data_IF_136282297671
#
_entry.id   IF_136282297671
#
_cell.length_a   1.000
_cell.length_b   1.000
_cell.length_c   1.000
_cell.angle_alpha   90.00
_cell.angle_beta   90.00
_cell.angle_gamma   90.00
#
_symmetry.space_group_name_H-M   'P 1'
#
loop_
_entity.id
_entity.type
_entity.pdbx_description
1 polymer ?
#
# COMPACT_ATOMS: atom_id res chain seq x y z
N UNK A 1 5.75 20.25 -3.84
CA UNK A 1 4.95 18.55 -4.42
C UNK A 1 3.69 18.48 -5.01
N UNK A 2 3.14 18.02 -6.14
CA UNK A 2 2.14 17.31 -6.29
C UNK A 2 1.70 16.21 -5.36
N UNK A 3 0.80 15.99 -4.74
CA UNK A 3 0.46 14.51 -3.54
C UNK A 3 -1.33 14.63 -3.95
N UNK A 4 -1.08 12.99 -4.69
CA UNK A 4 -2.38 12.82 -4.89
C UNK A 4 -2.54 11.47 -3.83
N UNK A 5 -4.12 11.71 -3.31
CA UNK A 5 -4.70 10.80 -2.51
C UNK A 5 -5.79 10.29 -2.33
N UNK A 6 -5.59 8.73 -2.31
CA UNK A 6 -7.16 7.76 -3.13
C UNK A 6 -7.94 8.33 -1.80
N UNK A 7 -9.18 8.80 -2.32
CA UNK A 7 -10.53 9.19 -1.13
C UNK A 7 -11.44 8.66 -1.82
N UNK A 8 -12.16 7.81 -1.29
CA UNK A 8 -13.64 7.30 -1.79
C UNK A 8 -14.09 6.20 -0.48
N UNK A 9 -15.52 5.40 -0.67
CA UNK A 9 -15.75 4.81 -0.17
C UNK A 9 -15.14 3.55 0.34
N UNK A 10 -13.98 3.15 -0.52
CA UNK A 10 -13.42 1.83 -0.18
C UNK A 10 -12.01 2.49 0.33
N UNK A 11 -11.57 3.75 0.00
CA UNK A 11 -10.28 4.17 0.78
C UNK A 11 -10.33 5.59 1.51
N UNK A 12 -10.86 5.31 2.84
CA UNK A 12 -11.71 6.28 3.69
C UNK A 12 -10.86 6.42 4.92
N UNK A 13 -9.98 5.40 5.47
CA UNK A 13 -9.39 5.68 6.68
C UNK A 13 -8.18 6.54 6.59
N UNK A 14 -8.01 7.71 6.41
CA UNK A 14 -7.63 9.01 6.44
C UNK A 14 -7.92 9.76 7.88
N UNK A 15 -6.46 9.78 8.79
CA UNK A 15 -6.61 10.97 9.74
C UNK A 15 -6.22 12.08 9.14
N UNK A 16 -6.62 13.45 10.13
CA UNK A 16 -6.76 14.43 9.34
C UNK A 16 -5.13 14.87 10.28
N UNK A 17 -4.45 14.52 10.74
CA UNK A 17 -2.89 14.89 11.05
C UNK A 17 -1.98 14.55 9.80
N UNK A 18 -2.29 13.25 9.37
CA UNK A 18 -1.42 13.23 8.14
C UNK A 18 -1.66 13.70 7.06
N UNK A 19 -2.98 14.42 6.80
CA UNK A 19 -3.33 15.13 5.48
C UNK A 19 -2.52 16.08 5.76
N UNK A 20 -2.24 17.06 7.13
CA UNK A 20 -2.04 18.37 7.49
C UNK A 20 -0.59 18.09 7.38
N UNK A 21 -0.12 16.96 8.02
CA UNK A 21 1.05 16.67 7.73
C UNK A 21 1.85 16.77 6.27
N UNK A 22 1.26 16.17 5.88
CA UNK A 22 1.42 16.09 4.29
C UNK A 22 1.23 17.31 3.09
N UNK A 23 -0.07 18.34 3.55
CA UNK A 23 -0.38 19.47 2.86
C UNK A 23 0.91 20.38 3.17
N UNK A 24 2.02 19.99 4.37
CA UNK A 24 3.50 21.38 4.34
C UNK A 24 4.41 20.45 3.48
N UNK A 25 4.45 19.54 2.56
CA UNK A 25 4.86 19.74 1.55
C UNK A 25 4.98 20.11 0.02
N UNK A 26 3.56 20.28 -0.07
CA UNK A 26 2.85 20.64 -0.85
C UNK A 26 1.17 20.39 -1.65
N UNK A 27 0.56 20.62 -2.58
CA UNK A 27 -0.79 20.83 -2.88
C UNK A 27 -1.42 19.09 -3.14
N UNK A 28 -2.10 19.09 -2.22
CA UNK A 28 -3.18 17.60 -2.39
C UNK A 28 -3.88 18.07 -3.18
N UNK A 29 -4.43 16.76 -4.04
CA UNK A 29 -5.40 16.66 -4.64
C UNK A 29 -6.04 15.15 -4.62
N UNK A 30 -7.09 15.23 -4.57
CA UNK A 30 -8.03 13.96 -4.67
C UNK A 30 -8.52 13.05 -5.69
N UNK A 31 -8.35 11.87 -5.29
CA UNK A 31 -8.86 11.03 -6.55
C UNK A 31 -9.49 9.78 -6.10
N UNK A 32 -10.15 8.94 -6.78
CA UNK A 32 -11.09 8.24 -6.32
C UNK A 32 -10.48 7.02 -7.42
N UNK A 33 -9.88 5.63 -6.64
CA UNK A 33 -9.81 4.19 -7.64
C UNK A 33 -11.48 3.97 -7.49
N UNK A 34 -12.15 4.36 -7.29
CA UNK A 34 -13.34 3.36 -7.42
C UNK A 34 -14.53 3.64 -8.17
N UNK A 35 -14.49 5.05 -8.31
CA UNK A 35 -15.45 6.10 -9.21
C UNK A 35 -14.89 7.07 -10.56
N UNK A 36 -13.64 6.60 -10.24
CA UNK A 36 -12.70 7.47 -11.19
C UNK A 36 -12.90 8.20 -12.28
N UNK A 37 -11.82 8.94 -12.17
CA UNK A 37 -10.55 8.94 -13.41
C UNK A 37 -9.51 8.67 -13.79
N UNK A 38 -8.50 8.95 -14.24
CA UNK A 38 -7.50 8.67 -14.12
C UNK A 38 -6.43 8.86 -12.77
N UNK A 39 -5.64 8.21 -12.54
CA UNK A 39 -4.45 8.75 -11.88
C UNK A 39 -3.82 9.88 -12.46
N UNK A 40 -3.71 10.83 -11.46
CA UNK A 40 -3.38 12.29 -11.37
C UNK A 40 -2.03 12.73 -11.44
N UNK A 41 -1.36 13.11 -12.15
CA UNK A 41 0.19 13.70 -12.50
C UNK A 41 0.49 13.79 -10.70
N UNK A 42 1.70 13.32 -10.26
CA UNK A 42 1.81 13.51 -9.08
C UNK A 42 3.43 13.19 -8.59
N UNK A 43 3.91 13.97 -7.49
CA UNK A 43 5.28 13.66 -6.92
C UNK A 43 4.96 12.39 -5.96
N UNK A 44 4.14 12.50 -5.40
CA UNK A 44 3.48 11.35 -4.35
C UNK A 44 2.24 10.78 -4.99
N UNK A 45 2.19 9.78 -4.49
CA UNK A 45 0.70 9.12 -4.33
C UNK A 45 0.70 8.55 -3.23
N UNK A 46 -0.23 8.63 -1.89
CA UNK A 46 -0.74 8.15 -1.50
C UNK A 46 -2.18 7.22 -1.40
N UNK A 47 -2.32 6.07 -1.00
CA UNK A 47 -3.36 4.61 -0.89
C UNK A 47 -3.55 4.63 0.33
N UNK A 48 -4.38 5.29 1.28
CA UNK A 48 -4.59 4.79 2.68
C UNK A 48 -5.67 3.93 2.81
N UNK A 49 -5.85 3.24 4.32
CA UNK A 49 -6.80 2.35 4.38
C UNK A 49 -8.19 2.43 3.78
N UNK A 50 -9.17 1.68 3.82
CA UNK A 50 -10.15 1.51 3.80
C UNK A 50 -10.93 -0.14 3.40
N UNK A 51 -12.02 -0.07 2.86
CA UNK A 51 -13.01 -1.52 3.08
C UNK A 51 -12.79 -1.81 1.48
N UNK A 52 -11.74 -2.13 0.44
CA UNK A 52 -11.49 -2.47 -0.74
C UNK A 52 -12.52 -3.48 -1.26
N UNK A 53 -12.49 -4.57 0.30
CA UNK A 53 -13.15 -5.81 0.12
C UNK A 53 -15.00 -5.64 -0.11
N UNK A 54 -15.22 -4.55 0.58
CA UNK A 54 -16.69 -3.77 0.38
C UNK A 54 -17.05 -3.72 -1.37
N UNK A 55 -16.09 -3.32 -2.18
CA UNK A 55 -16.20 -3.10 -3.32
C UNK A 55 -15.38 -3.87 -4.34
N UNK A 56 -14.55 -4.81 -4.10
CA UNK A 56 -13.61 -5.36 -5.16
C UNK A 56 -13.98 -6.06 -6.59
N UNK A 57 -15.76 -6.17 -6.77
CA UNK A 57 -16.33 -6.19 -7.95
C UNK A 57 -16.22 -4.74 -8.49
N UNK A 58 -16.51 -3.55 -8.23
CA UNK A 58 -15.90 -2.55 -8.87
C UNK A 58 -14.63 -2.05 -8.84
N UNK A 59 -13.82 -2.23 -8.57
CA UNK A 59 -12.08 -2.44 -8.27
C UNK A 59 -11.88 -2.98 -9.47
N UNK A 60 -12.03 -4.02 -8.88
CA UNK A 60 -11.22 -5.26 -10.58
C UNK A 60 -11.79 -4.85 -11.63
N UNK A 61 -12.63 -4.12 -11.69
CA UNK A 61 -12.70 -3.50 -13.01
C UNK A 61 -12.04 -2.12 -13.79
N UNK A 62 -11.33 -1.70 -12.53
CA UNK A 62 -10.49 -0.17 -12.74
C UNK A 62 -9.00 -0.98 -13.57
N UNK A 63 -9.26 -1.66 -14.46
CA UNK A 63 -7.93 -2.20 -15.12
C UNK A 63 -7.17 -0.72 -15.36
N UNK A 64 -7.61 0.08 -16.56
CA UNK A 64 -6.89 1.40 -16.86
C UNK A 64 -6.03 2.29 -15.38
N UNK A 65 -6.76 2.24 -14.10
CA UNK A 65 -5.81 2.83 -13.25
C UNK A 65 -5.22 1.85 -12.55
N UNK A 66 -4.97 0.73 -12.83
CA UNK A 66 -3.98 -0.17 -12.61
C UNK A 66 -2.70 -0.23 -13.29
N UNK A 67 -3.06 -0.08 -14.55
CA UNK A 67 -1.75 0.17 -15.61
C UNK A 67 -1.35 1.14 -15.29
N UNK A 68 -1.86 3.14 -14.96
CA UNK A 68 -1.46 4.08 -14.71
C UNK A 68 -0.44 3.75 -13.34
N UNK A 69 -1.09 3.41 -12.32
CA UNK A 69 -0.63 3.08 -11.18
C UNK A 69 1.02 2.08 -11.50
N UNK A 70 0.68 1.29 -11.92
CA UNK A 70 1.84 0.34 -12.39
C UNK A 70 3.00 1.13 -13.68
N UNK A 71 2.55 2.01 -13.94
CA UNK A 71 3.44 3.06 -14.92
C UNK A 71 4.19 3.89 -14.03
N UNK A 72 3.51 4.83 -13.31
CA UNK A 72 3.70 5.49 -12.25
C UNK A 72 4.84 4.73 -11.47
N UNK A 73 4.48 3.83 -10.97
CA UNK A 73 5.58 3.15 -10.19
C UNK A 73 6.87 2.73 -10.62
N UNK A 74 6.94 1.87 -12.52
CA UNK A 74 7.92 1.76 -12.86
C UNK A 74 8.85 2.83 -13.32
N UNK A 75 7.91 3.98 -13.56
CA UNK A 75 8.94 5.12 -13.54
C UNK A 75 9.46 5.81 -12.19
N UNK A 76 9.34 4.99 -11.47
CA UNK A 76 10.32 5.76 -10.17
C UNK A 76 9.37 6.60 -9.16
N UNK A 77 7.99 6.28 -9.91
CA UNK A 77 7.26 7.57 -8.40
C UNK A 77 7.49 7.10 -6.89
N UNK A 78 6.68 7.79 -6.51
CA UNK A 78 6.82 7.68 -5.07
C UNK A 78 5.49 7.25 -4.62
N UNK A 79 4.98 6.06 -3.99
CA UNK A 79 4.26 5.63 -3.40
C UNK A 79 3.86 4.87 -2.16
N UNK A 80 2.98 5.73 -1.04
CA UNK A 80 2.65 4.93 0.25
C UNK A 80 1.43 3.96 -0.03
N UNK A 81 1.05 2.91 0.48
CA UNK A 81 -0.08 2.03 0.44
C UNK A 81 -0.57 1.47 2.19
N UNK A 82 -0.84 1.94 2.53
CA UNK A 82 -1.19 1.34 3.88
C UNK A 82 -2.61 0.78 4.17
N UNK A 83 -2.90 -0.15 4.32
CA UNK A 83 -4.12 -1.29 4.87
C UNK A 83 -4.60 -1.56 3.29
N UNK A 84 -6.17 -0.87 3.25
CA UNK A 84 -6.65 -0.98 2.02
C UNK A 84 -5.69 -0.59 0.60
N UNK A 85 -4.93 0.00 0.75
CA UNK A 85 -4.21 0.86 -0.18
C UNK A 85 -3.20 -0.69 -1.17
N UNK A 86 -2.74 -1.44 0.32
CA UNK A 86 -1.84 -2.45 -0.08
C UNK A 86 -2.53 -3.42 -0.60
N UNK A 87 -3.85 -3.55 -0.26
CA UNK A 87 -4.42 -4.67 -0.91
C UNK A 87 -4.95 -4.47 -2.58
N UNK A 88 -5.26 -2.90 -2.60
CA UNK A 88 -5.13 -2.43 -3.82
C UNK A 88 -4.01 -3.15 -4.62
N UNK A 89 -3.39 -2.80 -4.54
CA UNK A 89 -1.57 -3.27 -5.07
C UNK A 89 -1.77 -4.57 -5.08
N UNK A 90 -2.20 -5.38 -4.41
CA UNK A 90 -1.65 -7.07 -4.53
C UNK A 90 -2.37 -7.47 -6.14
N UNK A 91 -1.89 -9.19 -5.87
CA UNK A 91 -2.25 -9.82 -7.08
C UNK A 91 -3.55 -10.22 -6.58
N UNK A 92 -4.68 -10.52 -5.89
CA UNK A 92 -6.09 -10.69 -5.95
C UNK A 92 -6.20 -10.93 -4.28
N UNK A 93 -7.65 -10.29 -4.63
CA UNK A 93 -8.54 -10.12 -2.96
C UNK A 93 -9.82 -11.13 -3.38
N UNK A 94 -9.97 -12.16 -2.66
CA UNK A 94 -10.50 -13.14 -2.71
C UNK A 94 -11.73 -12.60 -1.06
N UNK A 95 -12.81 -12.37 -1.35
CA UNK A 95 -14.14 -11.73 -0.16
C UNK A 95 -14.81 -12.34 0.55
N UNK A 96 -14.45 -13.62 0.16
CA UNK A 96 -15.50 -15.16 0.42
C UNK A 96 -14.26 -16.40 0.35
N UNK A 97 -13.90 -16.82 1.69
CA UNK A 97 -13.44 -18.21 1.39
C UNK A 97 -14.08 -19.29 0.53
N UNK A 98 -13.39 -19.49 -0.44
CA UNK A 98 -13.96 -20.41 -1.74
C UNK A 98 -14.36 -19.60 -2.58
N UNK A 99 -14.64 -17.96 -2.67
CA UNK A 99 -15.20 -17.21 -3.20
C UNK A 99 -14.19 -17.18 -4.58
N UNK A 100 -14.76 -15.72 -5.26
CA UNK A 100 -14.51 -15.68 -6.36
C UNK A 100 -13.31 -14.74 -6.10
N UNK A 101 -11.60 -14.81 -6.47
CA UNK A 101 -11.04 -13.81 -6.55
C UNK A 101 -10.62 -12.82 -7.73
N UNK A 102 -11.13 -11.40 -6.79
CA UNK A 102 -10.76 -10.29 -7.86
C UNK A 102 -9.43 -9.91 -7.57
N UNK A 103 -8.89 -9.98 -9.03
CA UNK A 103 -7.46 -9.68 -9.76
C UNK A 103 -7.53 -8.12 -9.50
N UNK A 104 -6.36 -7.90 -8.75
CA UNK A 104 -6.33 -6.47 -8.30
C UNK A 104 -4.73 -5.38 -9.02
N UNK A 105 -4.30 -4.62 -8.86
CA UNK A 105 -3.15 -3.83 -9.85
C UNK A 105 -1.79 -4.77 -9.89
N UNK A 106 -1.98 -5.82 -8.93
CA UNK A 106 -0.96 -7.09 -9.31
C UNK A 106 0.92 -6.09 -9.25
N UNK A 107 1.19 -5.32 -8.29
CA UNK A 107 2.27 -4.67 -8.12
C UNK A 107 2.74 -5.60 -6.69
N UNK A 108 2.11 -6.16 -6.16
CA UNK A 108 2.62 -7.29 -5.06
C UNK A 108 2.22 -8.68 -5.73
N UNK A 109 3.10 -9.75 -5.54
CA UNK A 109 2.31 -10.72 -5.90
C UNK A 109 1.86 -11.47 -4.65
N UNK A 110 0.87 -10.98 -3.51
CA UNK A 110 0.03 -11.41 -3.46
C UNK A 110 -1.31 -11.81 -3.03
N UNK A 111 -1.73 -12.78 -2.61
CA UNK A 111 -3.19 -13.00 -2.69
C UNK A 111 -3.94 -12.95 -1.02
N UNK A 112 -4.88 -11.55 -1.18
CA UNK A 112 -5.59 -11.57 -0.15
C UNK A 112 -6.87 -12.23 -0.09
N UNK A 113 -6.81 -13.16 1.20
CA UNK A 113 -8.42 -13.51 1.89
C UNK A 113 -9.02 -12.80 2.67
N UNK A 114 -10.37 -12.17 2.92
CA UNK A 114 -11.02 -11.89 3.66
C UNK A 114 -11.71 -13.27 4.86
N UNK A 115 -11.64 -13.37 6.11
CA UNK A 115 -11.38 -14.10 7.32
C UNK A 115 -12.32 -13.14 8.05
N UNK A 116 -12.90 -14.46 8.62
CA UNK A 116 -13.52 -13.75 10.59
C UNK A 116 -12.62 -13.50 11.59
N UNK A 117 -11.46 -14.10 11.36
CA UNK A 117 -10.49 -13.34 12.28
C UNK A 117 -10.01 -11.89 12.23
N UNK A 118 -10.52 -11.13 13.19
CA UNK A 118 -9.01 -9.47 12.95
C UNK A 118 -8.34 -9.76 14.33
N UNK A 119 -7.12 -8.83 12.71
CA UNK A 119 -5.87 -8.61 13.23
C UNK A 119 -6.04 -6.78 13.72
N UNK A 120 -6.00 -6.32 14.87
CA UNK A 120 -5.67 -5.49 15.25
C UNK A 120 -5.20 -4.96 16.47
N UNK A 121 -4.49 -4.09 16.91
CA UNK A 121 -3.67 -3.58 17.35
C UNK A 121 -2.57 -2.49 17.26
N UNK A 122 -2.11 -1.79 17.90
CA UNK A 122 -1.15 -0.75 17.83
C UNK A 122 0.31 -1.81 17.65
N UNK A 123 0.96 -0.65 16.46
CA UNK A 123 2.64 -1.56 15.52
C UNK A 123 3.72 -0.31 15.89
N UNK A 124 4.52 -0.85 15.93
CA UNK A 124 5.75 -0.41 15.75
C UNK A 124 7.11 -1.13 14.61
N UNK A 125 7.62 -0.31 14.01
CA UNK A 125 8.60 -0.36 13.25
C UNK A 125 9.41 0.49 13.04
N UNK A 126 11.04 -0.51 12.68
CA UNK A 126 11.99 0.60 12.48
C UNK A 126 12.48 0.85 11.13
N UNK A 127 12.58 1.93 10.56
CA UNK A 127 13.11 2.00 9.01
C UNK A 127 14.28 2.71 8.92
N UNK A 128 15.66 2.06 8.66
CA UNK A 128 17.30 2.88 9.21
C UNK A 128 16.63 4.07 9.58
N UNK A 129 16.61 4.04 11.30
CA UNK A 129 16.43 4.62 12.28
C UNK A 129 15.18 5.76 12.30
N UNK A 130 14.37 5.59 11.60
CA UNK A 130 12.79 6.33 11.27
C UNK A 130 11.83 5.00 12.12
N UNK A 131 11.78 5.70 13.43
CA UNK A 131 11.31 5.13 14.35
C UNK A 131 9.64 5.42 13.82
N UNK A 132 8.73 3.95 13.41
CA UNK A 132 7.03 4.12 12.94
C UNK A 132 6.58 3.80 14.43
N UNK A 133 5.49 4.29 13.98
CA UNK A 133 4.08 3.86 15.07
C UNK A 133 2.93 4.01 14.43
N UNK A 134 2.02 3.37 14.24
CA UNK A 134 0.03 2.87 13.50
C UNK A 134 -0.56 2.10 14.64
N UNK A 135 -1.75 1.93 13.68
CA UNK A 135 -2.06 0.80 14.04
C UNK A 135 -2.67 -0.24 12.86
N UNK A 136 -3.06 -1.49 13.30
CA UNK A 136 -3.20 -1.99 12.47
C UNK A 136 -4.86 -2.57 12.70
N UNK A 137 -5.56 -2.69 11.68
CA UNK A 137 -7.11 -3.54 11.86
C UNK A 137 -7.56 -3.65 10.60
N UNK A 138 -7.43 -5.26 10.48
CA UNK A 138 -8.31 -5.60 9.15
C UNK A 138 -8.81 -7.08 9.27
N UNK A 139 -9.43 -7.63 8.29
CA UNK A 139 -9.94 -9.02 8.57
C UNK A 139 -9.25 -9.92 7.53
N UNK A 140 -7.98 -9.98 6.88
CA UNK A 140 -7.65 -9.98 5.65
C UNK A 140 -6.68 -11.02 6.15
N UNK A 141 -6.14 -12.18 5.20
CA UNK A 141 -4.99 -12.94 5.76
C UNK A 141 -4.40 -12.93 4.14
N UNK A 142 -3.16 -12.86 3.93
CA UNK A 142 -1.85 -13.50 2.97
C UNK A 142 -1.29 -14.49 2.82
N UNK A 143 -1.31 -15.19 1.81
CA UNK A 143 -0.18 -16.33 1.76
C UNK A 143 1.15 -15.72 1.62
N UNK A 144 2.30 -15.59 2.46
CA UNK A 144 3.64 -15.34 2.34
C UNK A 144 3.97 -15.45 0.55
N UNK A 145 4.34 -14.65 -0.53
CA UNK A 145 5.15 -14.96 -1.24
C UNK A 145 6.61 -15.17 -1.06
N UNK A 146 7.32 -15.81 -1.75
CA UNK A 146 8.70 -15.63 -1.63
C UNK A 146 9.50 -14.23 -1.66
N UNK A 147 9.98 -14.02 -0.14
CA UNK A 147 10.66 -12.72 0.31
C UNK A 147 11.81 -12.48 -0.07
N UNK A 148 12.08 -12.45 -1.98
CA UNK A 148 13.31 -12.71 -2.38
C UNK A 148 13.22 -11.41 -3.08
N UNK A 149 12.16 -11.08 -3.61
CA UNK A 149 11.63 -9.69 -4.48
C UNK A 149 11.08 -8.53 -3.83
N UNK A 150 11.23 -8.38 -2.83
CA UNK A 150 11.13 -7.09 -1.89
C UNK A 150 11.72 -6.90 -0.87
N UNK A 151 12.10 -5.62 -0.38
CA UNK A 151 12.95 -5.13 0.89
C UNK A 151 11.79 -5.40 1.71
N UNK A 152 12.18 -6.06 2.77
CA UNK A 152 11.07 -5.99 3.88
C UNK A 152 11.54 -5.52 5.61
N UNK A 153 10.62 -4.51 5.80
CA UNK A 153 11.18 -3.77 6.99
C UNK A 153 10.26 -4.89 8.32
N UNK A 154 10.86 -5.59 9.15
CA UNK A 154 9.56 -6.06 9.93
C UNK A 154 8.88 -5.25 11.07
N UNK A 155 7.48 -5.48 10.83
CA UNK A 155 6.60 -4.80 11.91
C UNK A 155 6.88 -5.66 13.23
N UNK A 156 6.57 -4.45 14.48
CA UNK A 156 6.04 -5.56 16.14
C UNK A 156 4.73 -4.90 16.38
N UNK A 157 4.06 -5.89 17.12
CA UNK A 157 3.75 -5.56 18.01
C UNK A 157 4.30 -4.53 19.84
N UNK A 158 3.38 -3.93 20.63
CA UNK A 158 4.06 -3.11 21.26
C UNK A 158 4.37 -4.18 22.12
N UNK A 159 3.95 -5.32 22.49
CA UNK A 159 5.13 -6.75 23.05
C UNK A 159 6.02 -7.09 22.71
N UNK A 160 6.69 -6.58 21.47
CA UNK A 160 7.77 -7.03 20.56
C UNK A 160 8.26 -8.36 19.66
N UNK A 161 6.85 -8.68 19.78
CA UNK A 161 6.21 -9.46 18.83
C UNK A 161 6.08 -9.58 17.43
N UNK A 162 6.98 -10.45 16.26
CA UNK A 162 6.50 -10.41 15.07
C UNK A 162 5.24 -10.32 14.47
N UNK A 163 4.89 -9.36 13.74
CA UNK A 163 3.47 -9.47 12.77
C UNK A 163 3.71 -10.62 11.54
N UNK A 164 2.51 -10.91 11.05
CA UNK A 164 2.76 -11.80 9.65
C UNK A 164 3.40 -11.00 8.60
N UNK A 165 2.99 -9.53 8.52
CA UNK A 165 2.78 -9.07 7.28
C UNK A 165 4.26 -7.79 7.82
N UNK A 166 5.24 -7.23 7.28
CA UNK A 166 6.38 -6.38 7.70
C UNK A 166 5.50 -5.07 6.91
N UNK A 167 6.12 -4.21 6.43
CA UNK A 167 6.48 -3.05 5.63
C UNK A 167 6.70 -3.43 4.88
N UNK A 168 6.71 -3.57 3.03
CA UNK A 168 7.37 -4.35 2.07
C UNK A 168 7.75 -3.04 1.41
N UNK A 169 8.96 -2.70 0.88
CA UNK A 169 8.88 -2.01 -0.61
C UNK A 169 9.84 -2.32 -1.86
N UNK A 170 9.16 -1.94 -2.76
CA UNK A 170 9.50 -2.17 -4.13
C UNK A 170 10.05 -0.90 -4.99
N UNK A 171 11.15 -0.75 -5.19
CA UNK A 171 11.23 0.61 -5.96
C UNK A 171 11.03 1.58 -4.82
N UNK A 172 10.56 2.43 -4.95
CA UNK A 172 10.08 3.87 -4.25
C UNK A 172 8.74 3.56 -3.92
N UNK A 173 8.44 2.43 -3.58
CA UNK A 173 6.78 2.21 -3.15
C UNK A 173 7.00 1.15 -1.62
N UNK A 174 6.24 1.79 -0.99
CA UNK A 174 6.12 1.30 0.93
C UNK A 174 4.62 0.80 0.45
N UNK A 175 4.61 -0.27 1.09
CA UNK A 175 3.56 -0.97 1.42
C UNK A 175 2.95 -2.00 3.03
N UNK A 176 1.99 -2.05 3.54
CA UNK A 176 1.91 -2.62 4.82
C UNK A 176 0.39 -2.53 5.48
N UNK A 177 0.15 -3.77 6.15
CA UNK A 177 -0.98 -3.30 6.64
C UNK A 177 -1.45 -2.68 7.66
N UNK A 178 -0.40 -1.63 8.08
CA UNK A 178 -0.09 -0.92 9.60
C UNK A 178 -0.57 1.00 8.51
N UNK A 179 -1.61 1.39 9.18
CA UNK A 179 -2.07 2.67 8.56
C UNK A 179 -0.62 3.73 9.79
N UNK A 180 0.22 4.15 9.65
CA UNK A 180 0.96 4.73 10.29
C UNK A 180 0.86 6.69 10.82
N UNK A 181 0.92 6.52 11.60
CA UNK A 181 1.18 8.00 12.11
C UNK A 181 1.91 9.19 11.91
N UNK A 182 1.72 9.62 11.27
CA UNK A 182 2.65 10.64 10.36
C UNK A 182 2.94 12.21 10.93
N UNK A 183 2.38 12.30 12.07
CA UNK A 183 2.00 14.10 12.43
C UNK A 183 3.16 13.87 13.52
N UNK A 184 3.87 13.28 13.51
CA UNK A 184 4.83 13.30 14.54
C UNK A 184 6.77 13.34 13.90
N UNK A 185 6.50 13.13 12.19
CA UNK A 185 7.69 12.68 11.69
C UNK A 185 7.26 13.16 10.36
N UNK A 186 8.34 13.54 9.44
CA UNK A 186 8.68 13.51 8.13
C UNK A 186 8.18 12.36 7.07
N UNK A 187 7.23 11.96 7.15
CA UNK A 187 6.54 10.94 6.04
C UNK A 187 7.61 11.16 4.24
N UNK A 188 8.28 12.01 4.60
CA UNK A 188 9.33 12.06 3.37
C UNK A 188 10.40 11.14 3.47
N UNK A 189 10.77 11.43 4.84
CA UNK A 189 12.11 10.42 5.66
C UNK A 189 12.17 9.25 5.13
N UNK A 190 10.87 8.15 4.86
CA UNK A 190 10.67 7.35 4.06
C UNK A 190 12.16 7.21 2.83
N UNK A 191 11.80 7.77 1.80
CA UNK A 191 12.57 8.23 0.41
C UNK A 191 13.77 8.62 0.84
N UNK A 192 14.16 9.32 1.56
CA UNK A 192 15.41 10.30 1.93
C UNK A 192 16.37 9.00 2.17
N UNK A 193 16.12 8.38 3.23
CA UNK A 193 16.94 7.42 3.78
C UNK A 193 17.14 5.44 3.32
N UNK A 194 16.40 5.61 1.69
CA UNK A 194 16.49 5.13 0.97
C UNK A 194 17.92 4.62 0.83
N UNK A 195 19.12 3.17 0.98
CA UNK A 195 20.15 3.27 0.07
C UNK A 195 19.94 3.47 -1.51
N UNK A 196 20.97 4.25 -2.36
CA UNK A 196 21.21 4.48 -3.61
C UNK A 196 21.38 2.94 -4.08
N UNK A 197 20.42 2.23 -4.48
CA UNK A 197 20.63 1.01 -5.01
C UNK A 197 20.71 0.89 -6.30
N UNK A 198 22.32 0.55 -6.57
CA UNK A 198 23.00 0.04 -8.11
C UNK A 198 22.52 -0.83 -8.96
N UNK A 199 21.69 -1.67 -8.40
CA UNK A 199 20.76 -2.90 -9.41
C UNK A 199 19.16 -2.88 -8.21
N UNK A 200 18.17 -2.17 -8.95
CA UNK A 200 16.84 -2.78 -9.08
C UNK A 200 16.88 -4.11 -9.82
N UNK A 201 16.51 -5.53 -9.47
CA UNK A 201 16.22 -6.41 -10.48
C UNK A 201 15.03 -5.96 -11.28
N UNK A 202 15.09 -6.43 -12.38
CA UNK A 202 14.22 -5.95 -13.46
C UNK A 202 12.49 -6.80 -13.49
N UNK A 203 11.88 -6.30 -13.51
CA UNK A 203 10.77 -6.79 -13.23
C UNK A 203 10.26 -8.45 -13.54
N UNK A 204 9.87 -9.10 -12.44
CA UNK A 204 9.73 -10.05 -12.22
C UNK A 204 9.07 -11.33 -13.41
N UNK A 205 9.39 -12.20 -14.08
CA UNK A 205 9.24 -12.79 -15.23
C UNK A 205 8.02 -13.11 -14.98
N UNK A 206 7.00 -13.47 -13.73
CA UNK A 206 5.69 -13.78 -13.20
C UNK A 206 4.62 -13.11 -14.27
N UNK A 207 5.04 -11.16 -14.26
CA UNK A 207 4.51 -10.33 -14.99
C UNK A 207 4.36 -10.91 -16.78
N UNK A 208 5.21 -11.53 -16.88
CA UNK A 208 5.29 -11.40 -18.83
C UNK A 208 4.24 -12.47 -19.43
N UNK A 209 3.77 -13.39 -18.52
CA UNK A 209 2.51 -13.99 -18.79
C UNK A 209 1.41 -13.91 -18.81
N UNK A 210 0.70 -12.76 -18.59
CA UNK A 210 -0.78 -11.89 -18.67
C UNK A 210 -0.87 -10.80 -19.57
N UNK A 211 -0.28 -10.50 -20.46
CA UNK A 211 -0.61 -9.37 -21.35
C UNK A 211 -1.06 -10.57 -22.62
#
# INVERSE_FOLDING_TARGET
LQIAIARDPAFCLLSQENIDSLAQYGQISYFSPLYGSDLPSADLVYLPGGYPELFARQLYRRKRLFNQLRDYIEEGGKLLAECGGMVLLSHSLTVRQGGTAYEMANIFPFDFTMTTRTNAGYRQAEYHGLALRGYESHYTETANPDGNLFTATPVYTMRGNSTSVPLFRYKNVFAGLVRWYWGEMDMLDLWKKVPTETNSPAFPSFWQKNI
#
